data_IF_030953620166
#
_entry.id   IF_030953620166
#
_cell.length_a   1.000
_cell.length_b   1.000
_cell.length_c   1.000
_cell.angle_alpha   90.00
_cell.angle_beta   90.00
_cell.angle_gamma   90.00
#
_symmetry.space_group_name_H-M   'P 1'
#
loop_
_entity.id
_entity.type
_entity.pdbx_description
1 polymer ?
#
# COMPACT_ATOMS: atom_id res chain seq x y z
N UNK A 1 32.37 -30.44 -16.79
CA UNK A 1 31.02 -30.37 -15.68
C UNK A 1 29.98 -29.37 -15.32
N UNK A 2 28.74 -29.73 -15.65
CA UNK A 2 28.10 -28.66 -15.53
C UNK A 2 27.93 -28.15 -13.96
N UNK A 3 28.29 -26.62 -13.63
CA UNK A 3 27.39 -26.74 -12.51
C UNK A 3 25.69 -26.54 -12.72
N UNK A 4 25.12 -27.38 -11.67
CA UNK A 4 23.83 -27.53 -11.23
C UNK A 4 23.59 -26.41 -10.53
N UNK A 5 23.03 -24.82 -11.21
CA UNK A 5 22.66 -23.68 -10.87
C UNK A 5 21.04 -24.44 -9.77
N UNK A 6 21.74 -24.21 -8.50
CA UNK A 6 20.41 -24.45 -7.32
C UNK A 6 19.60 -23.54 -7.67
N UNK A 7 18.83 -24.49 -7.80
CA UNK A 7 16.87 -23.14 -7.90
C UNK A 7 16.32 -23.66 -6.85
N UNK A 8 16.31 -21.66 -6.44
CA UNK A 8 15.64 -21.53 -5.15
C UNK A 8 14.09 -21.88 -5.47
N UNK A 9 13.77 -22.54 -6.03
CA UNK A 9 12.76 -23.46 -6.24
C UNK A 9 12.42 -24.72 -5.30
N UNK A 10 14.01 -25.33 -5.41
CA UNK A 10 13.81 -26.52 -4.73
C UNK A 10 13.53 -26.78 -3.24
N UNK A 11 13.33 -25.00 -2.55
CA UNK A 11 12.82 -25.01 -0.83
C UNK A 11 11.49 -25.18 -0.78
N UNK A 12 11.42 -25.59 0.51
CA UNK A 12 10.04 -26.02 0.77
C UNK A 12 9.40 -24.30 0.34
N UNK A 13 8.76 -23.84 0.52
CA UNK A 13 7.71 -22.66 0.46
C UNK A 13 7.40 -21.98 1.82
N UNK A 14 7.98 -22.49 2.78
CA UNK A 14 7.59 -21.70 4.44
C UNK A 14 9.20 -21.25 4.28
N UNK A 15 9.96 -21.64 3.71
CA UNK A 15 11.57 -20.98 3.71
C UNK A 15 11.68 -20.29 2.93
N UNK A 16 10.99 -20.33 1.77
CA UNK A 16 10.51 -18.98 1.07
C UNK A 16 9.88 -17.68 1.05
N UNK A 17 8.56 -18.35 1.44
CA UNK A 17 8.55 -16.98 2.77
C UNK A 17 9.09 -16.35 3.96
N UNK A 18 9.92 -17.11 4.57
CA UNK A 18 11.12 -16.32 5.53
C UNK A 18 11.81 -15.75 4.78
N UNK A 19 12.67 -16.18 3.84
CA UNK A 19 13.55 -15.57 2.44
C UNK A 19 13.05 -13.98 2.47
N UNK A 20 11.67 -14.51 1.37
CA UNK A 20 10.96 -13.49 1.02
C UNK A 20 10.35 -12.39 1.92
N UNK A 21 10.48 -12.87 3.21
CA UNK A 21 10.00 -11.49 4.43
C UNK A 21 11.15 -11.06 4.86
N UNK A 22 11.97 -10.81 4.79
CA UNK A 22 13.52 -10.36 4.50
C UNK A 22 13.84 -8.89 3.58
N UNK A 23 13.29 -9.36 1.98
CA UNK A 23 13.28 -8.52 1.69
C UNK A 23 12.73 -6.87 1.44
N UNK A 24 13.81 -6.07 1.30
CA UNK A 24 12.92 -4.93 0.85
C UNK A 24 12.31 -4.88 -0.40
N UNK A 25 11.32 -3.56 -0.28
CA UNK A 25 10.22 -3.56 -1.67
C UNK A 25 11.64 -3.74 -3.20
N UNK A 26 12.71 -2.52 -2.90
CA UNK A 26 12.95 -3.13 -4.47
C UNK A 26 13.70 -4.02 -4.79
N UNK A 27 14.49 -5.40 -3.66
CA UNK A 27 14.61 -6.50 -3.61
C UNK A 27 13.59 -7.38 -4.22
N UNK A 28 12.27 -7.77 -3.59
CA UNK A 28 10.99 -8.11 -4.05
C UNK A 28 10.69 -7.38 -5.66
N UNK A 29 10.52 -6.52 -6.20
CA UNK A 29 10.15 -6.41 -7.37
C UNK A 29 11.26 -6.62 -8.43
N UNK A 30 12.68 -6.40 -7.88
CA UNK A 30 14.00 -7.14 -8.93
C UNK A 30 13.67 -8.69 -8.95
N UNK A 31 13.44 -9.43 -7.78
CA UNK A 31 13.17 -10.54 -7.69
C UNK A 31 11.81 -11.18 -8.94
N UNK A 32 10.78 -10.34 -8.47
CA UNK A 32 9.49 -10.35 -9.85
C UNK A 32 9.98 -10.16 -11.10
N UNK A 33 10.76 -9.68 -11.39
CA UNK A 33 11.13 -8.90 -12.96
C UNK A 33 12.10 -9.81 -12.98
N UNK A 34 12.53 -10.37 -12.58
CA UNK A 34 14.02 -11.40 -13.34
C UNK A 34 13.12 -13.08 -12.85
N UNK A 35 12.30 -13.23 -12.24
CA UNK A 35 11.82 -15.01 -12.44
C UNK A 35 10.28 -14.90 -12.52
N UNK A 36 9.33 -14.62 -13.66
CA UNK A 36 8.15 -15.12 -13.82
C UNK A 36 7.42 -16.15 -12.80
N UNK A 37 8.20 -17.25 -12.91
CA UNK A 37 7.42 -18.48 -11.93
C UNK A 37 7.66 -17.77 -10.39
N UNK A 38 8.25 -16.81 -10.10
CA UNK A 38 8.03 -16.30 -8.37
C UNK A 38 6.51 -15.25 -8.46
N UNK A 39 6.32 -14.49 -9.59
CA UNK A 39 4.81 -13.54 -9.92
C UNK A 39 4.05 -13.50 -8.87
N UNK A 40 3.26 -15.15 -8.93
CA UNK A 40 2.36 -15.22 -8.26
C UNK A 40 2.74 -15.33 -6.75
N UNK A 41 3.78 -15.67 -6.10
CA UNK A 41 4.25 -15.61 -4.66
C UNK A 41 4.83 -14.08 -4.57
N UNK A 42 5.37 -13.01 -5.02
CA UNK A 42 5.92 -12.13 -4.77
C UNK A 42 4.51 -11.08 -4.96
N UNK A 43 3.49 -11.38 -5.80
CA UNK A 43 2.01 -10.74 -5.56
C UNK A 43 1.39 -10.53 -4.56
N UNK A 44 1.75 -12.28 -4.10
CA UNK A 44 0.89 -12.72 -2.62
C UNK A 44 1.13 -11.73 -1.72
N UNK A 45 2.59 -11.84 -1.55
CA UNK A 45 2.77 -11.17 -0.44
C UNK A 45 2.61 -9.55 -0.21
N UNK A 46 2.83 -8.86 -1.94
CA UNK A 46 2.80 -7.63 -1.80
C UNK A 46 0.99 -7.56 -1.55
N UNK A 47 0.21 -8.09 -1.71
CA UNK A 47 -1.02 -8.19 -1.68
C UNK A 47 -1.50 -8.27 -0.14
N UNK A 48 -0.75 -9.10 0.70
CA UNK A 48 -1.18 -9.21 2.07
C UNK A 48 -0.46 -8.76 3.34
N UNK A 49 0.85 -8.05 2.45
CA UNK A 49 1.50 -6.82 3.34
C UNK A 49 0.25 -5.48 2.99
N UNK A 50 -0.16 -5.01 2.09
CA UNK A 50 -0.93 -3.86 1.81
C UNK A 50 -2.28 -4.17 2.37
N UNK A 51 -2.83 -5.39 2.48
CA UNK A 51 -4.13 -5.49 3.15
C UNK A 51 -3.72 -5.64 4.76
N UNK A 52 -3.13 -6.09 5.31
CA UNK A 52 -2.38 -5.44 6.74
C UNK A 52 -2.01 -4.48 7.18
N UNK A 53 -1.72 -3.25 6.14
CA UNK A 53 -1.29 -2.15 6.53
C UNK A 53 -3.04 -1.77 6.47
N UNK A 54 -3.63 -1.81 5.53
CA UNK A 54 -5.06 -1.25 5.42
C UNK A 54 -6.24 -1.53 6.51
N UNK A 55 -5.71 -2.66 6.60
CA UNK A 55 -6.50 -3.20 7.68
C UNK A 55 -6.37 -3.25 9.26
N UNK A 56 -5.07 -2.37 9.70
CA UNK A 56 -5.22 -1.64 10.56
C UNK A 56 -5.84 -0.12 10.54
N UNK A 57 -6.27 0.39 9.56
CA UNK A 57 -7.28 1.59 9.66
C UNK A 57 -9.02 1.29 9.43
N UNK A 58 -8.89 -0.05 8.49
CA UNK A 58 -10.39 0.09 7.82
C UNK A 58 -10.34 -1.91 7.63
N UNK A 59 -11.60 -2.43 8.60
CA UNK A 59 -12.10 -3.17 8.72
C UNK A 59 -12.21 -4.02 7.21
N UNK A 60 -13.45 -3.27 6.53
CA UNK A 60 -13.74 -4.19 5.02
C UNK A 60 -11.98 -3.28 3.98
N UNK A 61 -11.10 -4.22 3.49
CA UNK A 61 -10.00 -3.61 3.38
C UNK A 61 -10.69 -3.84 1.73
N UNK A 62 -11.23 -4.85 1.35
CA UNK A 62 -11.30 -4.74 -0.45
C UNK A 62 -12.59 -3.80 -0.52
N UNK A 63 -13.74 -3.61 0.29
CA UNK A 63 -14.34 -2.15 -0.61
C UNK A 63 -14.04 -1.25 -0.82
N UNK A 64 -12.70 -1.13 0.77
CA UNK A 64 -11.68 0.77 0.33
C UNK A 64 -11.28 0.20 -0.66
N UNK A 65 -10.43 -0.65 -1.16
CA UNK A 65 -9.74 -0.52 -2.48
C UNK A 65 -10.58 -0.51 -3.52
N UNK A 66 -11.85 -0.93 -3.22
CA UNK A 66 -12.70 -0.54 -4.99
C UNK A 66 -13.41 0.76 -4.98
N UNK A 67 -13.43 1.62 -3.32
CA UNK A 67 -13.53 2.83 -3.75
C UNK A 67 -12.61 3.65 -3.59
N UNK A 68 -11.26 3.26 -3.60
CA UNK A 68 -9.68 3.94 -4.14
C UNK A 68 -10.09 4.16 -5.59
N UNK A 69 -10.09 2.63 -6.00
CA UNK A 69 -10.48 2.72 -7.81
C UNK A 69 -11.43 3.63 -8.38
N UNK A 70 -12.75 3.50 -7.72
CA UNK A 70 -14.28 4.49 -8.16
C UNK A 70 -13.56 5.67 -8.43
N UNK A 71 -12.84 6.32 -7.58
CA UNK A 71 -12.16 7.66 -7.17
C UNK A 71 -10.66 8.06 -7.72
N UNK A 72 -10.31 7.00 -8.32
CA UNK A 72 -8.77 7.11 -8.91
C UNK A 72 -7.61 8.03 -7.73
N UNK A 73 -7.91 7.24 -6.66
CA UNK A 73 -7.54 7.59 -5.25
C UNK A 73 -6.13 6.53 -5.00
N UNK A 74 -5.14 6.90 -4.07
CA UNK A 74 -3.72 6.50 -4.00
C UNK A 74 -3.75 6.86 -2.59
N UNK A 75 -2.99 5.89 -1.57
CA UNK A 75 -2.58 6.26 -0.41
C UNK A 75 -1.71 6.83 -0.07
N UNK A 76 -1.03 7.66 0.80
CA UNK A 76 -0.60 8.59 1.21
C UNK A 76 0.36 8.53 2.22
N UNK A 77 1.49 9.25 2.95
CA UNK A 77 1.58 9.63 3.54
C UNK A 77 2.44 8.37 4.77
N UNK A 78 1.80 8.03 6.15
CA UNK A 78 2.98 7.20 6.87
C UNK A 78 1.88 5.38 6.27
N UNK A 79 1.11 5.16 6.12
CA UNK A 79 0.51 4.17 5.76
C UNK A 79 1.67 3.90 4.02
N UNK A 80 1.58 4.35 2.89
CA UNK A 80 2.30 4.48 1.87
C UNK A 80 3.55 3.93 2.06
N UNK A 81 4.29 5.11 2.78
CA UNK A 81 5.53 4.29 4.02
C UNK A 81 6.01 3.16 4.57
N UNK A 82 5.06 2.43 5.13
CA UNK A 82 4.85 1.40 5.79
C UNK A 82 4.98 0.54 4.55
N UNK A 83 4.33 0.41 3.68
CA UNK A 83 4.46 -0.84 2.88
C UNK A 83 5.55 -0.80 1.79
N UNK A 84 6.12 0.61 1.70
CA UNK A 84 7.12 0.63 1.38
C UNK A 84 8.26 0.30 2.31
N UNK A 85 8.67 0.44 3.05
CA UNK A 85 9.75 0.30 4.07
C UNK A 85 9.47 -1.31 4.85
N UNK A 86 8.19 -1.88 4.39
CA UNK A 86 7.46 -3.03 5.18
C UNK A 86 8.18 -3.33 6.22
N UNK A 87 7.52 -2.10 7.08
CA UNK A 87 7.75 -1.85 8.49
C UNK A 87 6.53 -1.59 9.32
N UNK A 88 5.83 -1.91 9.92
CA UNK A 88 4.35 -1.36 10.52
C UNK A 88 4.75 -0.20 12.12
N UNK A 89 5.96 -0.13 12.29
CA UNK A 89 5.92 0.32 13.35
C UNK A 89 6.27 2.11 13.02
N UNK A 90 5.99 2.23 11.22
CA UNK A 90 5.62 3.90 10.99
C UNK A 90 4.28 4.27 10.63
N UNK A 91 3.45 3.27 11.15
CA UNK A 91 2.13 3.50 10.99
C UNK A 91 1.46 4.49 11.86
N UNK A 92 0.35 5.50 12.13
CA UNK A 92 -0.07 5.96 12.79
C UNK A 92 -1.43 6.05 13.08
N UNK A 93 -2.49 6.68 13.62
CA UNK A 93 -3.66 6.84 13.53
C UNK A 93 -4.84 7.17 12.85
N UNK A 94 -3.61 8.04 11.68
CA UNK A 94 -4.78 8.38 10.70
C UNK A 94 -3.95 7.98 9.15
N UNK A 95 -5.31 7.60 8.14
CA UNK A 95 -4.80 7.24 6.80
C UNK A 95 -5.04 8.78 6.01
N UNK A 96 -3.92 8.98 5.63
CA UNK A 96 -3.49 10.36 4.21
C UNK A 96 -3.78 9.25 2.59
N UNK A 97 -5.17 9.51 2.42
CA UNK A 97 -5.45 9.72 0.94
C UNK A 97 -5.65 10.97 -0.13
N UNK A 98 -4.97 10.26 -0.69
CA UNK A 98 -4.64 11.61 -1.72
C UNK A 98 -6.04 11.47 -3.34
N UNK A 99 -6.48 12.21 -3.63
CA UNK A 99 -7.45 12.15 -4.38
C UNK A 99 -7.46 13.20 -5.61
N UNK A 100 -8.10 13.23 -6.76
CA UNK A 100 -8.14 14.42 -7.71
C UNK A 100 -8.86 15.59 -6.83
N UNK A 101 -8.35 16.75 -7.72
CA UNK A 101 -8.91 18.33 -7.09
C UNK A 101 -10.43 18.32 -6.87
N UNK A 102 -11.02 17.69 -7.42
CA UNK A 102 -12.81 17.68 -7.57
C UNK A 102 -13.61 16.48 -7.44
N UNK A 103 -12.92 15.61 -6.91
CA UNK A 103 -13.50 14.31 -6.07
C UNK A 103 -13.39 14.52 -4.96
N UNK A 104 -12.58 15.63 -4.11
CA UNK A 104 -12.51 14.99 -2.44
C UNK A 104 -14.08 15.44 -1.92
N UNK A 105 -15.02 16.32 -2.01
CA UNK A 105 -16.53 16.30 -1.37
C UNK A 105 -16.86 14.98 -2.08
N UNK A 106 -17.15 14.23 -2.88
CA UNK A 106 -17.89 13.40 -3.06
C UNK A 106 -17.23 12.32 -2.42
N UNK A 107 -15.75 11.51 -2.01
CA UNK A 107 -14.84 10.37 -2.00
C UNK A 107 -15.48 10.61 -0.30
N UNK A 108 -15.12 12.18 0.33
CA UNK A 108 -15.33 12.04 2.13
C UNK A 108 -16.66 12.32 2.26
N UNK A 109 -17.84 12.20 1.20
CA UNK A 109 -19.21 11.35 2.00
C UNK A 109 -19.57 10.39 1.57
N UNK A 110 -18.79 9.47 0.45
CA UNK A 110 -18.67 8.00 0.36
C UNK A 110 -17.82 7.53 1.17
N UNK A 111 -16.59 7.56 1.77
CA UNK A 111 -15.86 7.15 3.03
C UNK A 111 -16.46 7.07 4.22
N UNK A 112 -17.83 8.30 4.83
CA UNK A 112 -18.14 8.41 5.76
C UNK A 112 -19.33 7.68 5.98
N UNK A 113 -20.37 7.55 4.39
CA UNK A 113 -21.05 6.50 4.30
C UNK A 113 -20.52 5.13 4.42
N UNK A 114 -19.38 4.84 4.09
CA UNK A 114 -19.19 3.36 3.48
C UNK A 114 -18.36 2.58 4.74
N UNK A 115 -17.86 3.37 5.39
CA UNK A 115 -16.68 3.10 6.61
C UNK A 115 -16.58 3.42 7.86
N UNK A 116 -17.86 4.51 7.84
CA UNK A 116 -17.46 5.53 9.03
C UNK A 116 -16.20 6.82 9.66
N UNK A 117 -16.00 6.47 8.59
CA UNK A 117 -14.59 7.61 8.77
C UNK A 117 -14.77 9.18 9.51
N UNK A 118 -13.90 9.83 9.42
CA UNK A 118 -14.41 11.10 9.62
C UNK A 118 -13.08 11.67 9.03
N UNK A 119 -13.18 12.30 7.84
CA UNK A 119 -12.18 12.44 7.14
C UNK A 119 -12.22 14.43 7.51
N UNK A 120 -10.36 14.43 7.34
CA UNK A 120 -10.02 15.47 7.69
C UNK A 120 -9.35 16.32 6.67
N UNK A 121 -10.55 17.13 6.42
CA UNK A 121 -9.64 18.30 4.70
C UNK A 121 -7.96 18.53 5.49
N UNK A 122 -7.08 17.53 4.41
CA UNK A 122 -5.76 18.26 4.73
C UNK A 122 -5.24 19.42 3.45
N UNK A 123 -6.26 19.93 3.38
CA UNK A 123 -5.82 21.19 2.81
C UNK A 123 -5.52 22.46 3.05
N UNK A 124 -4.12 22.47 2.98
CA UNK A 124 -3.23 23.84 3.08
C UNK A 124 -3.60 25.15 2.33
N UNK A 125 -5.16 25.15 2.36
CA UNK A 125 -6.03 26.37 1.72
C UNK A 125 -5.41 27.46 2.94
N UNK A 126 -5.25 27.19 4.10
CA UNK A 126 -4.49 28.32 4.83
C UNK A 126 -3.76 29.53 4.27
N UNK A 127 -2.71 28.61 3.44
CA UNK A 127 -1.43 29.40 3.05
C UNK A 127 -1.25 30.87 1.90
N UNK A 128 -2.33 30.72 1.45
CA UNK A 128 -2.13 31.90 -0.21
C UNK A 128 -3.58 32.56 0.22
N UNK A 129 -3.20 33.59 1.76
CA UNK A 129 -4.01 34.87 1.89
C UNK A 129 -3.21 36.09 2.48
N UNK A 130 -1.76 36.19 2.35
CA UNK A 130 -1.71 37.59 2.29
C UNK A 130 -0.13 37.73 1.15
N UNK A 131 -1.00 38.34 0.44
CA UNK A 131 -0.34 39.69 -0.70
C UNK A 131 -0.88 40.39 -0.08
N UNK A 132 -0.52 41.58 0.66
CA UNK A 132 -0.44 42.62 0.75
C UNK A 132 1.13 43.19 1.02
N UNK A 133 1.10 44.26 -0.24
CA UNK A 133 0.19 45.43 -0.49
C UNK A 133 0.27 45.69 -2.18
#
# INVERSE_FOLDING_TARGET
MPLHKPSLMTLPVEILDIIISLFDLPSLLAWWDTCTENEGHVKHLLQAARDRIIGYYIEDVAGFLDLLDEFNAVIAGNAALAFFLRDDLVLDLQLDVSVGMYEGPEMEEALTARFDCTPTHGGHDDIIQERVP
#
